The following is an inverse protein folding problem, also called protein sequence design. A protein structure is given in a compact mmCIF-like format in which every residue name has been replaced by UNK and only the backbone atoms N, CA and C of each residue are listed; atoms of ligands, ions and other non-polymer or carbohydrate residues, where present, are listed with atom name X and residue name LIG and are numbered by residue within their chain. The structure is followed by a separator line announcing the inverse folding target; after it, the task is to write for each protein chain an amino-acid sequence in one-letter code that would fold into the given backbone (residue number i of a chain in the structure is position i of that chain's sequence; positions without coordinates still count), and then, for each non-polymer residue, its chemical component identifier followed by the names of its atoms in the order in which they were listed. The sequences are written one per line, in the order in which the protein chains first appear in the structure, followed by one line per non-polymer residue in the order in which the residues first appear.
data_IF_068480540514
#
_entry.id   IF_068480540514
#
_cell.length_a   1.000
_cell.length_b   1.000
_cell.length_c   1.000
_cell.angle_alpha   90.00
_cell.angle_beta   90.00
_cell.angle_gamma   90.00
#
_symmetry.space_group_name_H-M   'P 1'
#
loop_
_entity.id
_entity.type
_entity.pdbx_description
1 polymer ?
#
# COMPACT_ATOMS: atom_id res chain seq x y z
N UNK A 1 -68.28 -10.54 -13.36
CA UNK A 1 -67.35 -10.52 -14.68
C UNK A 1 -66.00 -9.56 -14.39
N UNK A 2 -66.49 -8.15 -14.16
CA UNK A 2 -65.50 -7.98 -13.85
C UNK A 2 -64.46 -7.69 -12.30
N UNK A 3 -65.20 -8.31 -11.27
CA UNK A 3 -63.82 -8.61 -10.15
C UNK A 3 -62.96 -9.88 -10.58
N UNK A 4 -63.56 -10.51 -11.39
CA UNK A 4 -62.28 -11.97 -11.54
C UNK A 4 -61.42 -11.44 -12.39
N UNK A 5 -61.16 -10.07 -13.73
CA UNK A 5 -60.86 -9.52 -14.39
C UNK A 5 -59.96 -8.35 -13.47
N UNK A 6 -60.04 -8.30 -12.53
CA UNK A 6 -59.27 -7.20 -11.29
C UNK A 6 -58.64 -8.04 -10.80
N UNK A 7 -58.65 -8.83 -9.81
CA UNK A 7 -58.02 -10.43 -9.42
C UNK A 7 -56.92 -10.65 -10.33
N UNK A 8 -56.82 -10.92 -11.53
CA UNK A 8 -56.36 -11.59 -12.65
C UNK A 8 -55.20 -10.78 -12.60
N UNK A 9 -55.53 -9.72 -12.91
CA UNK A 9 -54.43 -8.43 -13.44
C UNK A 9 -54.08 -8.14 -11.71
N UNK A 10 -53.77 -8.22 -11.01
CA UNK A 10 -53.44 -8.21 -9.59
C UNK A 10 -52.30 -8.86 -9.42
N UNK A 11 -52.86 -10.21 -9.99
CA UNK A 11 -51.59 -11.36 -9.78
C UNK A 11 -50.22 -11.20 -10.78
N UNK A 12 -51.12 -10.98 -11.92
CA UNK A 12 -50.08 -10.39 -12.80
C UNK A 12 -49.06 -9.37 -12.88
N UNK A 13 -49.58 -8.99 -11.92
CA UNK A 13 -48.24 -7.38 -11.64
C UNK A 13 -47.81 -7.78 -10.23
N UNK A 14 -48.19 -8.78 -9.61
CA UNK A 14 -47.30 -9.12 -8.52
C UNK A 14 -47.00 -10.25 -8.61
N UNK A 15 -47.38 -11.17 -9.59
CA UNK A 15 -45.82 -11.68 -10.39
C UNK A 15 -44.53 -11.39 -11.31
N UNK A 16 -44.90 -10.18 -12.03
CA UNK A 16 -44.18 -9.89 -12.95
C UNK A 16 -43.21 -8.70 -11.43
N UNK A 17 -43.55 -8.14 -10.67
CA UNK A 17 -43.03 -7.52 -9.43
C UNK A 17 -41.91 -8.27 -8.83
N UNK A 18 -42.14 -9.80 -8.54
CA UNK A 18 -41.96 -10.46 -7.75
C UNK A 18 -40.39 -11.51 -8.99
N UNK A 19 -41.02 -11.58 -9.83
CA UNK A 19 -40.06 -12.17 -10.63
C UNK A 19 -38.74 -10.88 -10.75
N UNK A 20 -39.46 -9.57 -11.15
CA UNK A 20 -37.71 -8.42 -11.40
C UNK A 20 -37.07 -8.51 -10.22
N UNK A 21 -37.48 -8.93 -8.87
CA UNK A 21 -37.10 -8.88 -7.63
C UNK A 21 -36.27 -9.79 -7.40
N UNK A 22 -36.53 -10.74 -7.98
CA UNK A 22 -35.83 -12.30 -7.98
C UNK A 22 -34.34 -12.09 -9.11
N UNK A 23 -34.76 -11.70 -10.17
CA UNK A 23 -33.72 -11.43 -11.00
C UNK A 23 -32.46 -10.16 -10.84
N UNK A 24 -32.98 -9.10 -9.87
CA UNK A 24 -31.73 -8.18 -9.51
C UNK A 24 -31.42 -8.80 -8.32
N UNK A 25 -32.10 -9.91 -7.35
CA UNK A 25 -31.18 -10.46 -6.43
C UNK A 25 -30.03 -11.30 -7.24
N UNK A 26 -30.28 -12.00 -8.40
CA UNK A 26 -29.72 -12.70 -9.00
C UNK A 26 -28.67 -12.03 -9.56
N UNK A 27 -28.52 -10.77 -10.21
CA UNK A 27 -27.76 -10.00 -11.05
C UNK A 27 -26.53 -9.06 -9.87
N UNK A 28 -27.21 -8.79 -8.57
CA UNK A 28 -26.61 -8.74 -7.43
C UNK A 28 -25.59 -9.81 -6.86
N UNK A 29 -26.03 -11.11 -6.47
CA UNK A 29 -25.78 -12.30 -6.15
C UNK A 29 -24.53 -12.27 -7.11
N UNK A 30 -24.82 -12.37 -8.48
CA UNK A 30 -23.61 -12.53 -9.17
C UNK A 30 -22.64 -11.95 -9.56
N UNK A 31 -22.89 -10.43 -9.30
CA UNK A 31 -21.66 -9.54 -8.91
C UNK A 31 -20.69 -9.67 -7.63
N UNK A 32 -21.49 -10.08 -6.57
CA UNK A 32 -20.57 -10.05 -5.68
C UNK A 32 -19.92 -11.82 -5.49
N UNK A 33 -20.15 -12.79 -6.42
CA UNK A 33 -19.64 -14.15 -6.52
C UNK A 33 -18.09 -13.22 -7.35
N UNK A 34 -18.73 -13.00 -8.40
CA UNK A 34 -17.52 -12.08 -9.44
C UNK A 34 -16.68 -11.51 -8.46
N UNK A 35 -16.54 -10.68 -7.74
CA UNK A 35 -16.03 -9.74 -6.75
C UNK A 35 -15.19 -10.66 -6.18
N UNK A 36 -16.08 -11.46 -5.24
CA UNK A 36 -15.42 -12.69 -4.34
C UNK A 36 -14.17 -13.47 -4.69
N UNK A 37 -14.35 -14.40 -5.98
CA UNK A 37 -13.59 -14.69 -6.89
C UNK A 37 -12.55 -14.30 -7.42
N UNK A 38 -12.51 -13.36 -7.55
CA UNK A 38 -11.63 -12.20 -8.36
C UNK A 38 -10.56 -11.18 -6.84
N UNK A 39 -11.05 -11.29 -5.74
CA UNK A 39 -10.67 -10.84 -4.87
C UNK A 39 -9.60 -12.63 -3.89
N UNK A 40 -10.23 -13.38 -4.58
CA UNK A 40 -9.59 -14.66 -3.72
C UNK A 40 -8.24 -15.25 -4.75
N UNK A 41 -8.34 -14.74 -6.48
CA UNK A 41 -7.22 -14.96 -7.41
C UNK A 41 -6.35 -14.21 -6.99
N UNK A 42 -6.64 -13.28 -6.91
CA UNK A 42 -5.51 -12.15 -6.08
C UNK A 42 -5.02 -12.43 -5.11
N UNK A 43 -5.31 -12.60 -3.82
CA UNK A 43 -4.92 -13.21 -2.39
C UNK A 43 -4.06 -14.84 -2.87
N UNK A 44 -4.54 -15.65 -3.46
CA UNK A 44 -3.77 -17.19 -4.28
C UNK A 44 -2.49 -16.14 -5.45
N UNK A 45 -2.55 -15.81 -5.78
CA UNK A 45 -1.32 -15.14 -6.53
C UNK A 45 -0.60 -13.99 -5.77
N UNK A 46 -0.66 -12.86 -4.61
CA UNK A 46 0.16 -12.46 -4.25
C UNK A 46 0.84 -13.88 -2.81
N UNK A 47 0.14 -14.78 -1.93
CA UNK A 47 0.96 -15.36 -1.72
C UNK A 47 2.01 -16.79 -2.23
N UNK A 48 1.41 -16.83 -3.57
CA UNK A 48 2.80 -17.31 -4.51
C UNK A 48 4.26 -16.74 -4.87
N UNK A 49 3.41 -15.53 -5.34
CA UNK A 49 4.62 -14.55 -4.98
C UNK A 49 5.63 -14.07 -4.04
N UNK A 50 4.69 -13.99 -2.61
CA UNK A 50 5.54 -13.47 -1.36
C UNK A 50 6.56 -14.59 -1.38
N UNK A 51 5.90 -16.22 -1.60
CA UNK A 51 6.90 -17.39 -1.45
C UNK A 51 8.33 -16.98 -2.20
N UNK A 52 8.00 -16.28 -3.20
CA UNK A 52 8.72 -16.27 -4.51
C UNK A 52 10.08 -15.20 -3.80
N UNK A 53 9.44 -14.06 -3.91
CA UNK A 53 10.41 -13.16 -3.15
C UNK A 53 10.87 -13.20 -1.45
N UNK A 54 10.31 -13.93 -0.98
CA UNK A 54 11.16 -14.60 0.44
C UNK A 54 12.37 -15.06 0.07
N UNK A 55 11.50 -16.39 -0.67
CA UNK A 55 13.21 -16.89 -0.92
C UNK A 55 14.00 -16.68 -1.69
N UNK A 56 14.32 -15.76 -2.61
CA UNK A 56 15.34 -14.96 -3.34
C UNK A 56 16.46 -14.53 -2.10
N UNK A 57 15.83 -13.48 -1.32
CA UNK A 57 16.70 -12.88 -0.32
C UNK A 57 17.68 -14.16 0.42
N UNK A 58 16.61 -15.24 1.01
CA UNK A 58 16.97 -16.46 1.44
C UNK A 58 18.29 -17.27 1.06
N UNK A 59 17.65 -17.37 -0.25
CA UNK A 59 18.89 -17.97 -1.04
C UNK A 59 20.19 -17.37 -1.09
N UNK A 60 20.33 -15.91 -1.10
CA UNK A 60 21.20 -14.93 -1.34
C UNK A 60 22.01 -14.96 0.01
N UNK A 61 21.43 -15.17 0.86
CA UNK A 61 22.01 -15.02 2.68
C UNK A 61 22.98 -16.98 2.58
N UNK A 62 22.38 -17.68 2.34
CA UNK A 62 22.55 -18.61 2.40
C UNK A 62 23.81 -19.05 1.30
N UNK A 63 23.73 -18.79 0.06
CA UNK A 63 25.03 -18.36 -0.96
C UNK A 63 25.81 -18.15 -0.43
N UNK A 64 25.82 -16.23 0.20
CA UNK A 64 27.10 -15.69 0.94
C UNK A 64 27.47 -16.74 2.56
N UNK A 65 26.51 -17.15 3.11
CA UNK A 65 27.45 -17.81 4.07
C UNK A 65 28.23 -18.91 3.52
N UNK A 66 27.65 -19.98 2.40
CA UNK A 66 28.76 -21.11 1.83
C UNK A 66 30.04 -20.80 1.32
N UNK A 67 30.05 -19.28 1.01
CA UNK A 67 31.14 -18.25 0.10
C UNK A 67 32.43 -18.18 1.29
N UNK A 68 31.45 -17.43 2.77
CA UNK A 68 32.40 -17.62 3.22
C UNK A 68 32.97 -18.37 4.60
N UNK A 69 32.29 -19.85 4.05
CA UNK A 69 33.00 -20.85 5.27
C UNK A 69 33.44 -21.14 4.14
N UNK A 70 34.02 -21.22 2.67
CA UNK A 70 34.77 -21.65 2.13
C UNK A 70 35.86 -20.82 1.98
N UNK A 71 35.96 -19.49 2.11
CA UNK A 71 36.95 -18.58 1.96
C UNK A 71 36.88 -17.89 3.69
N UNK A 72 37.16 -18.43 4.43
CA UNK A 72 37.42 -17.62 5.82
C UNK A 72 38.42 -16.97 6.36
N UNK A 73 39.55 -17.50 5.53
CA UNK A 73 40.85 -16.47 5.64
C UNK A 73 41.26 -15.18 4.82
N UNK A 74 39.69 -14.88 4.17
CA UNK A 74 39.24 -13.80 3.17
C UNK A 74 39.06 -12.56 4.25
N UNK A 75 39.09 -11.96 4.93
CA UNK A 75 38.30 -11.03 5.94
C UNK A 75 37.80 -9.98 5.12
N UNK A 76 38.43 -9.21 3.97
CA UNK A 76 37.64 -8.23 3.51
C UNK A 76 36.20 -8.77 2.59
N UNK A 77 36.35 -9.82 2.09
CA UNK A 77 35.58 -10.68 1.44
C UNK A 77 34.40 -10.94 2.40
N UNK A 78 34.61 -11.48 3.39
CA UNK A 78 34.03 -11.95 4.30
C UNK A 78 32.79 -10.61 5.29
N UNK A 79 33.90 -9.48 5.50
CA UNK A 79 33.40 -8.17 5.55
C UNK A 79 32.19 -7.89 4.55
N UNK A 80 32.16 -7.79 3.77
CA UNK A 80 31.39 -7.72 2.44
C UNK A 80 30.21 -8.16 2.30
N UNK A 81 30.39 -9.62 2.54
CA UNK A 81 29.54 -10.44 2.38
C UNK A 81 28.33 -10.25 3.54
N UNK A 82 28.45 -10.04 4.55
CA UNK A 82 28.27 -9.62 5.82
C UNK A 82 27.22 -8.62 5.58
N UNK A 83 27.62 -7.17 5.08
CA UNK A 83 27.32 -6.40 4.29
C UNK A 83 25.81 -6.58 3.23
N UNK A 84 26.15 -7.48 2.67
CA UNK A 84 24.75 -7.66 1.97
C UNK A 84 24.17 -8.87 2.44
N UNK A 85 24.66 -10.15 3.33
CA UNK A 85 23.62 -10.87 4.12
C UNK A 85 22.53 -9.78 4.63
N UNK A 86 23.06 -8.58 5.76
CA UNK A 86 22.45 -7.49 6.46
C UNK A 86 21.24 -7.35 5.58
N UNK A 87 21.90 -6.77 4.13
CA UNK A 87 20.62 -6.14 3.39
C UNK A 87 19.57 -6.89 3.24
N UNK A 88 19.95 -8.44 2.70
CA UNK A 88 18.97 -8.75 2.83
C UNK A 88 18.02 -9.26 3.98
N UNK A 89 18.79 -9.51 4.72
CA UNK A 89 17.88 -10.26 6.29
C UNK A 89 16.72 -8.79 6.51
N UNK A 90 17.17 -7.66 6.26
CA UNK A 90 16.01 -6.61 6.13
C UNK A 90 15.06 -6.48 5.33
N UNK A 91 15.64 -6.60 3.78
CA UNK A 91 13.86 -6.60 2.55
C UNK A 91 13.53 -8.11 3.23
N UNK A 92 14.06 -9.00 3.39
CA UNK A 92 13.17 -10.22 4.36
C UNK A 92 12.58 -9.61 5.35
N UNK A 93 12.61 -9.23 6.15
CA UNK A 93 11.55 -8.37 7.39
C UNK A 93 10.47 -7.48 6.94
N UNK A 94 11.34 -6.62 5.88
CA UNK A 94 10.17 -6.12 5.59
C UNK A 94 9.09 -6.37 4.91
N UNK A 95 9.52 -8.05 4.16
CA UNK A 95 8.33 -8.62 3.22
C UNK A 95 7.41 -9.38 4.07
N UNK A 96 7.89 -10.12 5.43
CA UNK A 96 7.04 -10.12 6.22
C UNK A 96 6.41 -9.76 7.12
N UNK A 97 6.76 -8.64 7.09
CA UNK A 97 6.43 -7.26 7.60
C UNK A 97 4.44 -6.83 6.80
N UNK A 98 5.23 -6.64 5.82
CA UNK A 98 4.15 -6.62 4.55
C UNK A 98 2.86 -7.57 4.87
N UNK A 99 2.94 -8.48 4.44
CA UNK A 99 2.11 -10.29 4.54
C UNK A 99 1.35 -9.94 5.94
N UNK A 100 1.98 -9.42 6.98
CA UNK A 100 1.23 -9.48 8.65
C UNK A 100 0.41 -8.28 8.56
N UNK A 101 1.05 -7.36 8.04
CA UNK A 101 -0.62 -6.27 8.00
C UNK A 101 -1.79 -6.13 6.80
N UNK A 102 -0.68 -7.23 5.95
CA UNK A 102 -2.12 -7.65 4.94
C UNK A 102 -3.40 -8.44 5.61
N UNK A 103 -2.46 -9.22 6.03
CA UNK A 103 -3.27 -10.32 7.03
C UNK A 103 -4.58 -9.66 8.22
N UNK A 104 -3.88 -8.56 8.47
CA UNK A 104 -4.42 -7.88 9.95
C UNK A 104 -5.80 -7.18 9.16
N UNK A 105 -5.05 -6.04 8.11
CA UNK A 105 -6.60 -5.65 7.00
C UNK A 105 -7.38 -6.17 6.68
N UNK A 106 -7.16 -7.68 6.30
CA UNK A 106 -8.41 -8.86 6.14
C UNK A 106 -9.07 -9.35 7.21
N UNK A 107 -8.63 -9.11 8.34
CA UNK A 107 -8.97 -10.17 9.27
C UNK A 107 -10.10 -8.89 9.82
N UNK A 108 -10.23 -7.67 9.24
CA UNK A 108 -11.22 -6.38 9.81
C UNK A 108 -10.84 -6.23 11.14
N UNK A 109 -9.94 -7.19 12.55
CA UNK A 109 -10.46 -6.95 13.49
C UNK A 109 -9.48 -6.18 14.49
N UNK A 110 -8.41 -5.04 13.53
CA UNK A 110 -7.98 -4.39 13.88
C UNK A 110 -8.83 -2.47 14.20
N UNK A 111 -9.32 -2.74 15.94
CA UNK A 111 -9.94 -1.18 15.70
C UNK A 111 -8.47 -0.55 15.76
N UNK A 112 -9.22 0.25 14.81
CA UNK A 112 -8.06 0.94 14.62
C UNK A 112 -7.88 2.49 15.94
N UNK A 113 -7.11 1.89 16.74
CA UNK A 113 -6.66 2.92 17.59
C UNK A 113 -6.44 4.03 17.24
N UNK A 114 -6.89 4.67 17.71
CA UNK A 114 -7.48 6.07 17.10
C UNK A 114 -7.19 7.09 18.59
N UNK A 115 -6.18 7.82 18.41
CA UNK A 115 -5.21 8.69 19.68
C UNK A 115 -5.33 10.33 19.14
N UNK A 116 -5.06 11.23 20.40
CA UNK A 116 -4.65 12.50 19.94
C UNK A 116 -3.31 12.79 19.27
N UNK A 117 -3.00 13.11 18.37
CA UNK A 117 -1.51 13.21 17.59
C UNK A 117 -1.51 14.28 17.15
N UNK A 118 -0.10 14.88 17.31
CA UNK A 118 0.52 16.60 16.92
C UNK A 118 1.06 16.08 16.05
N UNK A 119 0.11 16.52 14.42
CA UNK A 119 1.00 16.55 13.06
C UNK A 119 1.91 16.60 13.22
N UNK A 120 2.35 18.06 13.47
CA UNK A 120 3.84 18.66 13.48
C UNK A 120 4.62 17.70 13.80
N UNK A 121 4.45 17.09 14.83
CA UNK A 121 5.44 16.21 15.68
C UNK A 121 5.96 14.80 14.99
N UNK A 122 5.02 14.25 14.29
CA UNK A 122 4.31 13.05 13.36
C UNK A 122 5.60 13.69 12.12
N UNK A 123 5.16 14.11 11.65
CA UNK A 123 5.88 14.85 10.28
C UNK A 123 7.39 15.29 10.45
N UNK A 124 7.58 16.00 11.80
CA UNK A 124 8.86 16.17 11.89
C UNK A 124 9.80 14.83 12.00
N UNK A 125 9.90 13.75 12.91
CA UNK A 125 10.15 12.76 12.87
C UNK A 125 10.41 11.80 11.69
N UNK A 126 9.82 11.60 10.84
CA UNK A 126 9.06 11.55 9.68
C UNK A 126 10.40 12.23 8.65
N UNK A 127 10.73 13.59 8.87
CA UNK A 127 10.95 14.41 7.86
C UNK A 127 13.35 13.58 7.89
N UNK A 128 13.17 13.42 9.36
CA UNK A 128 14.59 13.33 9.49
C UNK A 128 15.23 11.95 9.33
N UNK A 129 14.24 10.86 9.24
CA UNK A 129 14.38 9.32 8.90
C UNK A 129 14.47 9.82 6.79
N UNK A 130 13.43 10.54 5.99
CA UNK A 130 13.44 10.80 4.92
C UNK A 130 14.91 11.48 4.54
N UNK A 131 14.92 12.43 5.00
CA UNK A 131 16.48 13.47 5.05
C UNK A 131 17.60 12.14 4.78
N UNK A 132 17.72 11.81 5.96
CA UNK A 132 18.79 10.35 5.80
C UNK A 132 18.72 9.26 4.88
N UNK A 133 17.95 9.26 4.39
CA UNK A 133 17.69 8.33 3.50
C UNK A 133 17.67 8.91 2.14
N UNK A 134 17.38 10.30 2.25
CA UNK A 134 17.64 10.67 0.91
C UNK A 134 19.41 11.24 0.67
N UNK A 135 19.57 12.04 2.03
CA UNK A 135 21.07 11.92 1.64
C UNK A 135 21.93 11.16 0.94
N UNK A 136 21.81 9.83 1.57
CA UNK A 136 22.76 8.55 0.65
C UNK A 136 22.73 8.40 -0.36
N UNK A 137 21.28 9.00 -1.10
CA UNK A 137 21.76 9.17 -2.74
C UNK A 137 21.72 10.42 -3.49
N UNK A 138 22.47 11.24 -2.57
CA UNK A 138 22.21 12.91 -2.65
C UNK A 138 20.80 13.16 -3.84
N UNK A 139 19.81 12.87 -3.12
CA UNK A 139 18.64 13.57 -3.33
C UNK A 139 17.68 14.93 -2.49
N UNK A 140 17.63 15.31 -2.87
CA UNK A 140 17.60 16.91 -2.36
C UNK A 140 15.78 16.67 -1.92
N UNK A 141 15.14 16.70 -0.84
CA UNK A 141 13.96 16.79 -0.39
C UNK A 141 13.57 18.19 0.03
N UNK A 142 12.67 18.72 -0.09
CA UNK A 142 11.87 19.96 0.01
C UNK A 142 10.66 20.04 0.62
N UNK A 143 10.13 20.08 2.12
CA UNK A 143 8.83 20.08 2.61
C UNK A 143 8.63 21.34 2.55
N UNK A 144 7.84 21.56 1.85
CA UNK A 144 7.11 23.15 1.93
C UNK A 144 7.32 23.62 3.07
N UNK A 145 7.31 24.93 3.39
CA UNK A 145 7.90 25.49 5.06
C UNK A 145 6.21 26.13 4.90
N UNK A 146 5.23 26.53 3.83
CA UNK A 146 4.45 26.89 3.91
C UNK A 146 3.28 25.53 4.25
N UNK A 147 3.58 24.81 5.15
CA UNK A 147 2.51 23.94 5.71
C UNK A 147 2.24 24.54 6.33
N UNK A 148 0.46 24.94 6.37
CA UNK A 148 -0.20 25.69 7.23
C UNK A 148 -0.97 24.37 7.92
N UNK A 149 -0.92 23.80 9.00
CA UNK A 149 -1.51 23.17 10.27
C UNK A 149 -2.51 24.30 10.66
N UNK A 150 -3.84 24.05 9.96
CA UNK A 150 -5.28 24.40 10.46
C UNK A 150 -5.30 24.12 12.16
N UNK A 151 -5.45 22.47 12.00
CA UNK A 151 -5.75 22.11 13.28
C UNK A 151 -4.52 21.22 13.55
N UNK A 152 -3.64 21.15 14.45
CA UNK A 152 -2.01 20.40 14.18
C UNK A 152 -2.14 19.43 15.03
N UNK A 153 -3.46 19.37 16.02
CA UNK A 153 -3.91 18.19 16.58
C UNK A 153 -5.21 17.51 16.15
N UNK A 154 -4.95 16.16 15.76
CA UNK A 154 -6.41 15.59 14.97
C UNK A 154 -6.19 14.12 15.31
N UNK A 155 -7.33 13.59 16.18
CA UNK A 155 -7.65 11.90 16.32
C UNK A 155 -7.08 11.32 14.85
N UNK A 156 -6.43 10.05 15.16
CA UNK A 156 -5.92 9.58 14.04
C UNK A 156 -5.44 8.60 14.61
N UNK A 157 -4.42 7.60 14.02
CA UNK A 157 -3.28 6.35 14.01
C UNK A 157 -1.96 7.04 13.94
N UNK A 158 -1.22 7.10 14.26
CA UNK A 158 0.02 7.66 14.08
C UNK A 158 0.54 6.66 13.26
N UNK A 159 0.52 5.73 13.63
CA UNK A 159 1.50 4.39 12.95
C UNK A 159 1.40 4.16 11.93
N UNK A 160 -0.11 4.31 11.24
CA UNK A 160 -0.70 4.16 9.54
C UNK A 160 -0.22 5.19 8.97
N UNK A 161 -0.89 6.35 9.67
CA UNK A 161 0.31 7.86 9.05
C UNK A 161 1.23 7.77 8.43
N UNK A 162 2.26 7.04 9.64
CA UNK A 162 3.79 7.18 9.35
C UNK A 162 4.12 5.97 8.23
N UNK A 163 3.10 5.20 8.34
CA UNK A 163 3.59 4.11 7.52
C UNK A 163 3.23 4.17 5.59
N UNK A 164 2.11 5.24 5.85
CA UNK A 164 1.72 5.76 4.55
C UNK A 164 2.59 6.48 4.11
N UNK A 165 2.92 7.84 4.67
CA UNK A 165 4.12 8.67 3.96
C UNK A 165 5.56 7.89 4.15
N UNK A 166 6.37 7.00 4.81
CA UNK A 166 7.43 6.23 4.92
C UNK A 166 6.95 5.33 3.49
N UNK A 167 6.02 4.58 3.01
CA UNK A 167 5.83 3.99 2.29
C UNK A 167 6.14 4.92 0.82
N UNK A 168 5.63 6.24 0.67
CA UNK A 168 5.51 6.83 -0.32
C UNK A 168 6.77 7.62 -0.69
N UNK A 169 7.68 8.05 0.22
CA UNK A 169 8.68 9.18 0.01
C UNK A 169 9.65 7.74 0.17
N UNK A 170 9.59 6.53 0.43
CA UNK A 170 10.11 5.53 0.32
C UNK A 170 10.79 4.91 -1.51
N UNK A 171 9.16 4.99 -2.22
CA UNK A 171 9.21 4.61 -3.73
C UNK A 171 9.69 5.94 -4.04
N UNK A 172 9.21 6.93 -3.84
CA UNK A 172 10.30 8.62 -4.73
C UNK A 172 11.34 8.49 -4.05
N UNK A 173 11.96 8.02 -3.59
CA UNK A 173 13.65 7.90 -3.22
C UNK A 173 14.51 7.06 -4.25
N UNK A 174 13.67 5.65 -3.82
CA UNK A 174 14.07 4.30 -4.77
C UNK A 174 14.17 4.67 -6.35
N UNK A 175 12.87 5.32 -6.26
CA UNK A 175 12.51 5.87 -7.65
C UNK A 175 13.54 6.62 -8.82
N UNK A 176 13.90 8.08 -7.90
CA UNK A 176 14.48 9.38 -8.29
C UNK A 176 16.23 8.81 -8.17
N UNK A 177 16.66 9.28 -9.18
CA UNK A 177 18.22 9.48 -9.43
C UNK A 177 18.83 10.49 -8.73
N UNK A 178 20.07 10.17 -8.40
CA UNK A 178 20.88 11.03 -8.03
C UNK A 178 21.17 12.22 -8.59
N UNK A 179 20.90 13.39 -7.45
CA UNK A 179 21.08 14.65 -7.79
C UNK A 179 19.02 15.17 -7.91
N UNK A 180 18.49 14.03 -7.74
CA UNK A 180 17.72 14.44 -8.02
C UNK A 180 16.33 14.90 -7.38
N UNK A 181 15.26 15.57 -7.04
CA UNK A 181 14.29 16.42 -5.80
C UNK A 181 12.90 15.87 -5.69
N UNK A 182 12.62 15.82 -4.61
CA UNK A 182 11.26 15.52 -3.91
C UNK A 182 10.91 16.45 -3.18
N UNK A 183 9.56 16.90 -3.71
CA UNK A 183 9.13 18.05 -3.16
C UNK A 183 7.51 17.66 -2.59
N UNK A 184 7.70 18.25 -1.52
CA UNK A 184 5.78 18.22 -0.83
C UNK A 184 5.04 19.30 -0.62
N UNK A 185 3.71 19.35 -0.55
CA UNK A 185 3.36 20.38 -0.66
C UNK A 185 2.21 19.65 0.37
N UNK A 186 1.41 20.02 1.34
CA UNK A 186 0.37 20.39 1.77
C UNK A 186 -0.93 21.15 2.02
N UNK A 187 -1.67 21.11 2.07
CA UNK A 187 -3.60 21.68 1.83
C UNK A 187 -4.41 21.08 2.56
N UNK A 188 -5.30 21.82 3.13
CA UNK A 188 -6.12 22.09 3.56
C UNK A 188 -7.39 22.08 2.89
N UNK A 189 -8.19 21.02 2.73
CA UNK A 189 -9.41 21.10 1.51
C UNK A 189 -10.79 21.39 2.07
N UNK A 190 -10.91 20.65 3.17
CA UNK A 190 -12.31 21.01 4.01
C UNK A 190 -11.76 20.82 5.19
N UNK A 191 -12.94 21.75 5.91
CA UNK A 191 -13.27 20.98 7.39
C UNK A 191 -14.77 20.99 7.60
N UNK A 192 -15.02 20.06 8.07
CA UNK A 192 -16.64 19.91 8.23
C UNK A 192 -17.34 19.17 9.55
N UNK A 193 -17.78 18.78 10.60
CA UNK A 193 -18.26 18.23 11.20
C UNK A 193 -17.58 17.56 12.19
N UNK A 194 -16.25 18.20 12.81
CA UNK A 194 -15.37 17.92 13.35
C UNK A 194 -14.21 17.23 12.34
N UNK A 195 -14.52 16.90 11.32
CA UNK A 195 -13.80 16.10 10.18
C UNK A 195 -12.79 17.18 9.64
N UNK A 196 -11.31 17.35 9.52
CA UNK A 196 -10.55 18.30 8.66
C UNK A 196 -9.89 17.26 7.10
N UNK A 197 -9.97 17.33 6.16
CA UNK A 197 -9.58 16.89 4.98
C UNK A 197 -8.53 17.31 4.47
N UNK A 198 -7.11 16.97 4.94
CA UNK A 198 -6.13 17.22 4.20
C UNK A 198 -5.22 16.58 3.15
N UNK A 199 -4.90 17.12 2.16
CA UNK A 199 -3.93 16.95 0.93
C UNK A 199 -2.92 16.93 0.97
N UNK A 200 -1.92 16.15 1.02
CA UNK A 200 -0.47 15.55 0.35
C UNK A 200 -0.07 16.03 -0.71
N UNK A 201 0.65 16.11 -1.21
CA UNK A 201 0.85 16.12 -2.58
C UNK A 201 2.57 15.61 -2.57
N UNK A 202 2.78 14.99 -3.09
CA UNK A 202 4.45 14.60 -3.28
C UNK A 202 4.81 13.92 -4.47
N UNK A 203 5.78 14.95 -5.02
CA UNK A 203 6.09 14.57 -6.32
C UNK A 203 7.59 14.47 -6.60
N UNK A 204 8.50 14.08 -7.20
CA UNK A 204 9.83 13.48 -7.42
C UNK A 204 9.87 13.91 -8.60
N UNK A 205 11.30 13.33 -8.89
CA UNK A 205 11.79 14.26 -10.30
C UNK A 205 12.13 12.74 -11.08
N UNK A 206 11.62 11.24 -10.63
CA UNK A 206 12.03 9.93 -10.77
C UNK A 206 11.62 9.98 -12.21
N UNK A 207 12.01 8.50 -12.23
CA UNK A 207 11.65 7.98 -13.99
C UNK A 207 10.13 7.86 -14.19
N UNK A 208 9.18 8.38 -13.07
CA UNK A 208 7.59 8.26 -14.03
C UNK A 208 7.13 6.89 -13.45
N UNK A 209 5.87 7.00 -14.28
CA UNK A 209 4.91 5.82 -14.67
C UNK A 209 4.26 5.68 -15.84
N UNK A 210 4.73 4.71 -16.35
CA UNK A 210 4.03 4.57 -17.82
C UNK A 210 1.95 4.52 -17.81
N UNK A 211 1.68 5.30 -18.58
CA UNK A 211 -0.17 5.56 -18.46
C UNK A 211 -0.89 4.10 -18.48
N UNK A 212 -0.13 3.07 -18.66
CA UNK A 212 -0.58 1.67 -18.61
C UNK A 212 -0.26 1.13 -17.19
N UNK A 213 0.72 1.59 -16.53
CA UNK A 213 0.89 1.12 -15.01
C UNK A 213 -0.02 2.09 -14.09
N UNK A 214 -0.06 3.13 -14.78
CA UNK A 214 -1.00 4.10 -13.83
C UNK A 214 -2.61 3.43 -13.63
N UNK A 215 -3.05 3.32 -14.33
CA UNK A 215 -4.39 2.46 -14.96
C UNK A 215 -5.09 1.44 -13.67
N UNK A 216 -3.21 0.64 -13.15
CA UNK A 216 -3.48 -0.69 -12.60
C UNK A 216 -2.60 -0.51 -11.23
N UNK A 217 -2.36 0.84 -10.66
CA UNK A 217 -1.01 1.05 -9.73
C UNK A 217 -2.31 0.63 -8.41
N UNK A 218 -3.46 0.66 -8.17
CA UNK A 218 -4.20 0.56 -6.99
C UNK A 218 -4.44 -0.97 -7.44
N UNK A 219 -4.65 -1.66 -8.50
CA UNK A 219 -4.71 -3.48 -8.29
C UNK A 219 -3.85 -3.96 -7.54
N UNK A 220 -4.83 -5.09 -7.16
CA UNK A 220 -3.22 -6.10 -6.77
C UNK A 220 -2.63 -6.79 -7.57
N UNK A 221 -1.52 -6.16 -7.98
CA UNK A 221 -0.76 -6.81 -9.09
C UNK A 221 0.39 -7.41 -8.95
N UNK A 222 0.76 -8.32 -8.98
CA UNK A 222 2.21 -9.30 -8.85
C UNK A 222 3.59 -8.33 -9.18
N UNK A 223 4.39 -8.63 -8.91
CA UNK A 223 5.65 -8.20 -9.49
C UNK A 223 6.07 -8.66 -10.54
N UNK A 224 5.72 -8.26 -12.10
CA UNK A 224 5.95 -9.09 -13.00
C UNK A 224 7.90 -8.52 -12.58
N UNK A 225 8.95 -9.69 -12.85
CA UNK A 225 10.08 -9.27 -12.99
C UNK A 225 10.84 -8.89 -14.38
N UNK A 226 10.09 -7.76 -14.53
CA UNK A 226 10.57 -7.04 -15.67
C UNK A 226 10.41 -5.44 -15.24
N UNK A 227 11.52 -5.16 -14.53
CA UNK A 227 12.30 -3.91 -14.78
C UNK A 227 13.50 -3.67 -15.08
N UNK A 228 13.72 -3.86 -15.98
CA UNK A 228 15.49 -3.76 -16.83
C UNK A 228 14.95 -2.38 -17.71
#
# INVERSE_FOLDING_TARGET
MQLYKAASFISIVSEKKQKKKELEQQEELHKALIAADTANRAKSTFLLNMSHDIRTPLNGIMGLLKINMAHSDDEELVRENYKEMEKAANHLLSLINDVLQMSKLEDGREELSSELVCLPDVFYDMKAIIDGSALDKGISVDFSEDSIWVHPYVITNPLYLRQIFLNIYGNSIKFTNFGGKISTKQECIEEKDNVITYRWIISDTGIGMSKEFLKHIFEIRLPQSHWL
#
